data_IF_858829247546
#
_entry.id   IF_858829247546
#
_cell.length_a   1.000
_cell.length_b   1.000
_cell.length_c   1.000
_cell.angle_alpha   90.00
_cell.angle_beta   90.00
_cell.angle_gamma   90.00
#
_symmetry.space_group_name_H-M   'P 1'
#
loop_
_entity.id
_entity.type
_entity.pdbx_description
1 polymer ?
#
# COMPACT_ATOMS: atom_id res chain seq x y z
N UNK A 1 13.68 -3.44 27.46
CA UNK A 1 13.41 -3.09 28.44
C UNK A 1 12.70 -1.99 28.46
N UNK A 2 11.33 -1.36 28.15
CA UNK A 2 11.20 0.14 28.11
C UNK A 2 10.83 1.09 29.04
N UNK A 3 11.57 2.36 29.28
CA UNK A 3 11.50 2.83 30.45
C UNK A 3 10.00 3.27 30.71
N UNK A 4 9.98 4.17 31.68
CA UNK A 4 8.89 4.54 32.40
C UNK A 4 7.68 5.54 30.77
N UNK A 5 8.65 6.61 30.05
CA UNK A 5 8.08 7.11 29.26
C UNK A 5 7.51 6.10 28.12
N UNK A 6 8.48 5.47 27.52
CA UNK A 6 7.85 4.60 26.82
C UNK A 6 6.44 3.66 26.92
N UNK A 7 6.41 3.27 28.44
CA UNK A 7 5.06 2.48 28.80
C UNK A 7 4.19 3.14 28.98
N UNK A 8 4.21 4.69 29.29
CA UNK A 8 3.28 5.65 28.95
C UNK A 8 2.92 5.45 27.71
N UNK A 9 3.45 5.97 27.08
CA UNK A 9 3.41 5.95 26.00
C UNK A 9 2.78 4.72 24.92
N UNK A 10 3.13 3.56 25.01
CA UNK A 10 2.35 2.17 25.12
C UNK A 10 0.94 2.05 25.93
N UNK A 11 0.46 2.47 27.02
CA UNK A 11 -0.47 2.94 27.74
C UNK A 11 -1.58 3.45 27.23
N UNK A 12 -1.19 4.79 26.30
CA UNK A 12 -2.02 5.92 25.60
C UNK A 12 -2.60 4.91 24.25
N UNK A 13 -1.46 4.61 23.84
CA UNK A 13 -1.69 3.57 22.72
C UNK A 13 -2.94 2.45 22.55
N UNK A 14 -2.79 1.97 23.84
CA UNK A 14 -3.86 0.95 24.09
C UNK A 14 -4.91 1.43 24.25
N UNK A 15 -5.01 2.47 25.46
CA UNK A 15 -6.10 3.52 25.46
C UNK A 15 -7.24 3.78 24.19
N UNK A 16 -6.34 4.09 23.52
CA UNK A 16 -6.63 4.54 22.16
C UNK A 16 -7.28 3.72 21.03
N UNK A 17 -6.70 2.72 21.11
CA UNK A 17 -7.09 1.58 20.54
C UNK A 17 -9.10 0.81 21.10
N UNK A 18 -9.06 1.23 22.40
CA UNK A 18 -9.65 0.16 22.62
C UNK A 18 -10.87 1.05 23.03
N UNK A 19 -10.84 2.57 22.87
CA UNK A 19 -11.78 3.51 23.30
C UNK A 19 -11.98 3.56 21.71
N UNK A 20 -13.37 4.63 21.18
CA UNK A 20 -14.16 4.80 20.06
C UNK A 20 -13.17 5.45 19.32
N UNK A 21 -12.81 6.75 20.14
CA UNK A 21 -12.01 8.27 19.97
C UNK A 21 -10.55 8.44 20.72
N UNK A 22 -9.52 9.12 19.99
CA UNK A 22 -8.58 9.51 21.50
C UNK A 22 -7.24 9.76 20.23
N UNK A 23 -7.18 10.14 19.05
CA UNK A 23 -6.01 10.10 18.79
C UNK A 23 -5.47 11.13 18.46
N UNK A 24 -6.23 12.31 19.48
CA UNK A 24 -5.24 13.82 19.86
C UNK A 24 -4.21 13.54 20.97
N UNK A 25 -4.71 11.98 21.67
CA UNK A 25 -3.59 12.04 23.35
C UNK A 25 -2.29 11.19 22.06
N UNK A 26 -2.09 10.88 21.36
CA UNK A 26 -1.23 10.34 20.44
C UNK A 26 -0.10 11.55 19.93
N UNK A 27 0.85 11.67 20.08
CA UNK A 27 2.01 12.26 19.00
C UNK A 27 3.85 11.83 19.31
N UNK A 28 4.18 12.84 19.61
CA UNK A 28 5.89 12.45 19.32
C UNK A 28 6.12 11.29 20.22
N UNK A 29 5.94 11.18 21.52
CA UNK A 29 6.18 10.31 22.65
C UNK A 29 5.93 8.95 21.77
N UNK A 30 4.91 8.70 20.79
CA UNK A 30 4.53 7.32 20.33
C UNK A 30 5.65 7.18 19.17
N UNK A 31 5.53 8.05 18.27
CA UNK A 31 6.48 8.26 17.07
C UNK A 31 7.78 7.94 17.71
N UNK A 32 8.59 8.31 18.85
CA UNK A 32 9.87 8.52 19.35
C UNK A 32 9.70 7.08 19.51
N UNK A 33 9.03 6.01 20.05
CA UNK A 33 8.93 4.97 20.46
C UNK A 33 8.93 4.11 19.61
N UNK A 34 7.99 4.04 18.28
CA UNK A 34 8.07 3.64 17.23
C UNK A 34 9.09 3.66 16.10
N UNK A 35 9.76 4.50 16.17
CA UNK A 35 10.88 4.81 15.68
C UNK A 35 12.30 4.07 16.29
N UNK A 36 12.29 3.91 17.45
CA UNK A 36 12.98 2.78 18.38
C UNK A 36 12.88 1.20 18.19
N UNK A 37 11.54 1.45 17.81
CA UNK A 37 10.92 0.25 18.21
C UNK A 37 10.93 -0.98 16.76
N UNK A 38 11.05 -0.28 15.49
CA UNK A 38 11.93 -0.54 14.70
C UNK A 38 12.91 -0.09 13.79
N UNK A 39 14.00 0.41 14.73
CA UNK A 39 15.21 0.22 14.02
C UNK A 39 16.09 0.18 14.81
N UNK A 40 15.74 -0.87 16.30
CA UNK A 40 16.63 -1.56 16.77
C UNK A 40 16.63 -2.96 16.86
N UNK A 41 17.91 -2.63 16.11
CA UNK A 41 18.03 -4.00 15.70
C UNK A 41 18.47 -5.43 16.79
N UNK A 42 18.51 -4.88 18.31
CA UNK A 42 18.63 -5.73 19.27
C UNK A 42 17.42 -6.53 19.66
N UNK A 43 16.04 -5.80 19.08
CA UNK A 43 14.96 -6.37 19.53
C UNK A 43 14.73 -7.49 18.54
N UNK A 44 13.69 -8.32 18.62
CA UNK A 44 13.08 -9.53 18.28
C UNK A 44 12.44 -9.24 17.31
N UNK A 45 12.01 -9.77 15.93
CA UNK A 45 10.92 -9.17 15.05
C UNK A 45 9.81 -9.15 15.75
N UNK A 46 9.47 -10.48 16.29
CA UNK A 46 8.33 -10.60 17.42
C UNK A 46 7.47 -9.18 17.56
N UNK A 47 8.85 -7.77 17.77
CA UNK A 47 8.04 -6.95 18.63
C UNK A 47 7.67 -5.66 17.57
N UNK A 48 8.79 -6.18 16.24
CA UNK A 48 8.00 -5.38 14.59
C UNK A 48 6.54 -5.62 14.52
N UNK A 49 6.86 -6.47 14.29
CA UNK A 49 5.02 -7.55 13.85
C UNK A 49 3.97 -6.97 14.83
N UNK A 50 4.32 -7.31 16.18
CA UNK A 50 3.25 -6.86 17.31
C UNK A 50 2.85 -5.22 16.89
N UNK A 51 4.04 -4.21 16.53
CA UNK A 51 3.77 -2.97 16.32
C UNK A 51 2.84 -2.48 14.89
N UNK A 52 3.37 -3.25 14.03
CA UNK A 52 2.77 -3.14 12.98
C UNK A 52 1.49 -3.90 12.94
N UNK A 53 0.94 -4.37 13.48
CA UNK A 53 -0.37 -4.68 13.93
C UNK A 53 -1.13 -4.01 14.78
N UNK A 54 -0.88 -3.63 15.54
CA UNK A 54 -1.17 -2.31 16.43
C UNK A 54 -1.60 -0.95 15.06
N UNK A 55 -0.38 -1.05 14.74
CA UNK A 55 -0.70 -0.02 13.52
C UNK A 55 -2.16 0.22 12.43
N UNK A 56 -2.31 -1.79 12.37
CA UNK A 56 -3.14 -2.06 11.24
C UNK A 56 -4.20 -1.77 12.17
N UNK A 57 -4.79 -2.15 13.11
CA UNK A 57 -5.79 -1.58 14.39
C UNK A 57 -6.45 -0.03 14.06
N UNK A 58 -5.64 0.66 14.80
CA UNK A 58 -5.11 1.61 14.33
C UNK A 58 -5.40 2.78 13.09
N UNK A 59 -5.23 2.19 11.93
CA UNK A 59 -5.31 2.28 10.42
C UNK A 59 -6.87 2.38 10.27
N UNK A 60 -7.50 1.50 10.67
CA UNK A 60 -9.47 1.58 10.69
C UNK A 60 -10.14 2.33 11.77
N UNK A 61 -9.17 3.02 12.27
CA UNK A 61 -10.45 4.96 13.06
C UNK A 61 -10.21 5.31 12.76
N UNK A 62 -11.33 6.16 12.20
CA UNK A 62 -11.63 7.23 11.40
C UNK A 62 -10.73 8.56 12.12
N UNK A 63 -10.22 8.79 13.19
CA UNK A 63 -9.39 9.64 13.73
C UNK A 63 -7.63 9.88 13.63
N UNK A 64 -7.33 8.57 12.84
CA UNK A 64 -5.73 7.82 12.96
C UNK A 64 -5.16 9.07 12.40
N UNK A 65 -6.15 9.98 11.52
CA UNK A 65 -5.12 11.25 10.24
C UNK A 65 -4.40 12.01 11.54
N UNK A 66 -4.85 12.31 12.72
CA UNK A 66 -4.54 13.62 13.71
C UNK A 66 -3.04 13.07 14.48
N UNK A 67 -3.32 11.22 14.62
CA UNK A 67 -1.75 10.63 15.00
C UNK A 67 -0.64 10.84 13.77
N UNK A 68 -1.55 10.53 12.27
CA UNK A 68 -0.30 10.44 11.08
C UNK A 68 -0.03 12.14 10.77
N UNK A 69 -0.50 12.89 10.75
CA UNK A 69 -0.15 13.92 10.75
C UNK A 69 1.31 14.66 11.64
N UNK A 70 1.42 13.75 12.99
CA UNK A 70 2.79 14.66 13.58
C UNK A 70 3.47 13.63 12.92
N UNK A 71 3.43 12.25 12.58
CA UNK A 71 4.26 11.52 11.92
C UNK A 71 5.38 11.95 10.71
N UNK A 72 4.10 13.08 10.17
CA UNK A 72 5.50 14.18 9.17
C UNK A 72 6.47 15.01 9.83
N UNK A 73 7.04 14.77 11.03
CA UNK A 73 8.10 15.49 11.28
C UNK A 73 9.37 14.07 11.44
N UNK A 74 8.66 12.93 11.56
CA UNK A 74 9.82 11.80 11.92
C UNK A 74 10.06 10.95 10.79
N UNK A 75 8.65 11.07 9.86
CA UNK A 75 8.71 9.94 9.04
C UNK A 75 8.82 8.47 9.39
N UNK A 76 8.90 8.15 10.32
CA UNK A 76 9.53 6.72 11.48
C UNK A 76 8.14 5.37 10.46
N UNK A 77 7.24 5.43 10.52
CA UNK A 77 6.42 4.49 9.76
C UNK A 77 6.62 4.64 8.55
N UNK A 78 6.76 5.88 7.84
CA UNK A 78 6.90 5.27 6.06
C UNK A 78 8.41 5.36 5.36
N UNK A 79 9.23 5.81 6.79
CA UNK A 79 11.26 4.77 6.16
C UNK A 79 10.86 3.20 6.51
N UNK A 80 10.32 2.87 7.54
CA UNK A 80 9.98 1.43 7.37
C UNK A 80 8.83 0.82 6.31
N UNK A 81 8.23 1.41 5.89
CA UNK A 81 7.33 0.95 5.24
C UNK A 81 8.26 1.32 3.42
N UNK A 82 9.08 2.53 3.45
CA UNK A 82 10.47 2.38 2.46
C UNK A 82 11.10 1.51 1.97
N UNK A 83 11.70 0.55 3.42
CA UNK A 83 12.42 -0.34 3.38
C UNK A 83 11.90 -1.91 2.71
N UNK A 84 10.77 -2.14 2.57
CA UNK A 84 10.04 -3.23 2.11
C UNK A 84 10.77 -4.38 1.88
N UNK A 85 11.81 -4.04 1.11
CA UNK A 85 12.97 -5.33 0.00
C UNK A 85 13.72 -6.12 1.32
N UNK A 86 14.14 -4.91 2.39
CA UNK A 86 15.19 -6.05 3.21
C UNK A 86 14.26 -6.15 4.59
N UNK A 87 13.04 -5.88 4.57
CA UNK A 87 12.35 -6.58 5.59
C UNK A 87 12.28 -7.91 5.52
N UNK A 88 11.68 -8.56 6.70
CA UNK A 88 11.72 -10.01 6.87
C UNK A 88 10.50 -10.57 5.97
N UNK A 89 10.24 -11.64 5.23
CA UNK A 89 8.84 -11.86 5.10
C UNK A 89 7.68 -11.64 6.17
N UNK A 90 7.97 -12.19 7.14
CA UNK A 90 6.51 -11.55 7.75
C UNK A 90 6.54 -10.06 8.22
N UNK A 91 7.24 -9.40 8.02
CA UNK A 91 7.31 -8.15 8.49
C UNK A 91 6.54 -7.28 6.90
N UNK A 92 7.00 -8.07 5.83
CA UNK A 92 6.40 -7.67 4.61
C UNK A 92 5.25 -7.37 4.38
N UNK A 93 4.55 -8.79 4.70
CA UNK A 93 3.18 -9.42 5.09
C UNK A 93 2.41 -8.36 5.74
N UNK A 94 3.24 -7.89 7.28
CA UNK A 94 2.22 -6.81 7.94
C UNK A 94 2.11 -5.90 7.31
N UNK A 95 3.30 -4.98 6.70
CA UNK A 95 3.24 -3.89 6.01
C UNK A 95 2.69 -3.78 4.74
N UNK A 96 2.00 -4.96 3.93
CA UNK A 96 1.29 -4.76 2.84
C UNK A 96 -0.16 -4.61 3.94
N UNK A 97 -0.70 -5.57 4.65
CA UNK A 97 -1.50 -5.74 5.33
C UNK A 97 -2.09 -3.92 6.06
N UNK A 98 -1.43 -3.06 6.54
CA UNK A 98 -1.12 -1.87 6.98
C UNK A 98 -1.26 -1.14 5.66
N UNK A 99 -0.83 -1.29 4.78
CA UNK A 99 -1.42 -0.59 3.66
C UNK A 99 -2.52 -0.69 3.45
N UNK A 100 -3.27 -1.84 2.90
CA UNK A 100 -4.32 -2.13 2.50
C UNK A 100 -5.87 -1.38 3.65
N UNK A 101 -5.54 -1.54 5.06
CA UNK A 101 -6.01 -0.92 6.25
C UNK A 101 -6.62 0.60 6.18
N UNK A 102 -5.25 1.09 5.71
CA UNK A 102 -5.04 2.52 5.58
C UNK A 102 -5.50 3.26 4.24
N UNK A 103 -6.04 2.44 3.42
CA UNK A 103 -7.08 2.66 2.09
C UNK A 103 -8.27 2.59 2.46
N UNK A 104 -8.81 2.26 3.87
CA UNK A 104 -10.35 2.18 4.56
C UNK A 104 -10.94 3.89 4.22
N UNK A 105 -9.72 4.59 4.77
CA UNK A 105 -10.88 5.67 5.29
C UNK A 105 -10.19 6.97 4.07
N UNK A 106 -10.36 8.19 3.74
CA UNK A 106 -9.91 8.84 2.84
C UNK A 106 -8.88 9.56 3.11
N UNK A 107 -8.67 10.18 4.39
CA UNK A 107 -7.71 10.71 5.07
C UNK A 107 -6.19 9.79 5.22
N UNK A 108 -6.60 8.84 5.78
CA UNK A 108 -5.72 7.97 5.27
C UNK A 108 -4.94 7.39 4.29
N UNK A 109 -5.29 7.23 3.28
CA UNK A 109 -5.28 7.39 2.04
C UNK A 109 -4.74 8.35 1.24
N UNK A 110 -5.13 10.04 1.44
CA UNK A 110 -4.54 10.94 0.99
C UNK A 110 -3.41 10.76 1.91
N UNK A 111 -3.13 10.55 3.28
CA UNK A 111 -1.75 10.65 3.56
C UNK A 111 -0.87 9.53 3.08
N UNK A 112 -1.22 8.47 2.48
CA UNK A 112 -0.35 7.05 1.81
C UNK A 112 0.35 7.94 0.74
N UNK A 113 -0.71 8.74 -0.19
CA UNK A 113 -0.56 9.36 -1.19
C UNK A 113 0.29 11.04 -1.30
N UNK A 114 0.35 11.36 -0.08
CA UNK A 114 1.32 12.81 0.19
C UNK A 114 2.51 12.74 -0.38
N UNK A 115 2.88 13.58 -0.99
CA UNK A 115 3.96 13.82 -1.87
C UNK A 115 5.03 14.77 -1.45
N UNK A 116 4.82 15.30 -0.58
CA UNK A 116 5.79 16.43 0.28
C UNK A 116 6.62 15.71 0.03
N UNK A 117 8.33 15.95 0.13
CA UNK A 117 9.58 15.39 -0.09
C UNK A 117 9.93 15.25 1.83
N UNK A 118 10.46 14.27 1.92
CA UNK A 118 11.64 13.71 2.93
C UNK A 118 12.60 12.96 2.63
N UNK A 119 13.71 13.05 3.24
CA UNK A 119 14.53 12.26 3.29
C UNK A 119 15.07 11.48 4.17
N UNK A 120 15.14 9.70 3.33
CA UNK A 120 15.51 8.98 4.00
C UNK A 120 16.84 8.57 4.87
N UNK A 121 17.42 7.63 5.57
CA UNK A 121 18.97 7.49 5.99
C UNK A 121 19.47 7.24 5.23
N UNK A 122 20.55 8.14 4.91
CA UNK A 122 21.34 8.13 3.41
C UNK A 122 21.28 8.91 2.84
N UNK A 123 19.93 9.79 2.63
CA UNK A 123 19.91 11.25 1.67
C UNK A 123 19.04 11.06 0.86
N UNK A 124 18.56 9.82 0.66
CA UNK A 124 18.04 9.61 -0.61
C UNK A 124 16.60 10.21 -0.31
N UNK A 125 15.86 11.48 -1.49
CA UNK A 125 14.95 12.62 -1.51
C UNK A 125 13.79 10.44 -2.00
N UNK A 126 12.69 10.85 -0.80
CA UNK A 126 11.81 9.98 -0.68
C UNK A 126 10.29 10.92 -0.33
N UNK A 127 8.91 10.65 -0.92
CA UNK A 127 7.90 10.80 0.15
C UNK A 127 6.65 9.68 0.40
N UNK A 128 5.91 9.88 0.66
CA UNK A 128 4.79 8.78 1.34
C UNK A 128 4.13 8.05 -0.34
N UNK A 129 3.67 8.64 -0.97
CA UNK A 129 3.60 8.29 -2.45
C UNK A 129 4.63 7.09 -2.81
N UNK A 130 5.61 7.36 -3.25
CA UNK A 130 6.75 6.27 -3.46
C UNK A 130 6.81 5.41 -2.39
N UNK A 131 6.92 5.86 -1.25
CA UNK A 131 7.14 4.39 -0.09
C UNK A 131 6.16 3.24 -0.70
N UNK A 132 4.65 3.88 -0.62
CA UNK A 132 3.38 3.20 -0.81
C UNK A 132 3.52 2.28 -2.11
N UNK A 133 3.84 3.02 -3.14
CA UNK A 133 3.76 2.82 -4.38
C UNK A 133 4.88 0.88 -4.23
N UNK A 134 5.99 1.96 -4.12
CA UNK A 134 7.48 0.38 -3.85
C UNK A 134 6.71 -0.32 -3.04
N UNK A 135 6.33 -0.33 -2.18
CA UNK A 135 5.83 -1.39 -1.39
C UNK A 135 4.40 -2.25 -2.10
N UNK A 136 3.79 -1.64 -2.59
CA UNK A 136 2.45 -2.48 -3.57
C UNK A 136 3.37 -3.07 -4.73
N UNK A 137 4.52 -2.57 -5.32
CA UNK A 137 4.81 -3.09 -6.56
C UNK A 137 5.73 -4.99 -6.16
N UNK A 138 7.00 -4.38 -5.15
CA UNK A 138 7.41 -5.32 -4.18
C UNK A 138 6.46 -6.58 -4.02
N UNK A 139 5.96 -6.38 -3.28
CA UNK A 139 4.81 -7.50 -2.81
C UNK A 139 3.90 -8.51 -4.01
N UNK A 140 3.90 -7.65 -4.91
CA UNK A 140 3.04 -7.87 -6.33
C UNK A 140 4.11 -9.10 -7.17
N UNK A 141 5.48 -8.61 -6.78
CA UNK A 141 6.47 -9.18 -7.70
C UNK A 141 7.24 -10.20 -7.21
N UNK A 142 7.46 -10.47 -5.91
CA UNK A 142 7.80 -11.45 -5.15
C UNK A 142 7.40 -12.63 -5.16
N UNK A 143 8.27 -13.68 -5.44
CA UNK A 143 7.66 -15.59 -5.64
C UNK A 143 6.95 -15.62 -4.34
N UNK A 144 6.53 -14.69 -3.66
CA UNK A 144 5.90 -15.12 -2.11
C UNK A 144 4.16 -14.88 -2.28
N UNK A 145 3.16 -15.86 -2.08
CA UNK A 145 2.40 -16.14 -3.20
C UNK A 145 0.95 -15.24 -2.16
N UNK A 146 1.38 -15.05 -0.68
CA UNK A 146 0.42 -14.48 0.32
C UNK A 146 0.89 -12.81 0.06
N UNK A 147 2.25 -12.76 -0.21
CA UNK A 147 2.90 -10.82 -0.67
C UNK A 147 1.77 -10.80 -1.59
N UNK A 148 1.63 -11.73 -2.44
CA UNK A 148 1.34 -11.33 -4.18
C UNK A 148 -0.05 -11.65 -3.81
N UNK A 149 -0.91 -12.08 -3.15
CA UNK A 149 -2.40 -11.66 -2.69
C UNK A 149 -2.41 -10.77 -2.41
N UNK A 150 -1.77 -9.93 -1.15
CA UNK A 150 -2.03 -8.89 -0.33
C UNK A 150 -1.76 -7.43 -1.17
N UNK A 151 -0.74 -7.99 -1.93
CA UNK A 151 -0.44 -6.90 -3.01
C UNK A 151 -1.54 -6.56 -3.90
N UNK A 152 -2.05 -7.82 -4.29
CA UNK A 152 -3.07 -7.66 -5.54
C UNK A 152 -4.40 -6.86 -4.76
N UNK A 153 -4.72 -7.08 -3.73
CA UNK A 153 -5.56 -6.50 -2.85
C UNK A 153 -5.63 -4.79 -2.25
N UNK A 154 -4.27 -4.69 -2.04
CA UNK A 154 -3.76 -3.23 -2.33
C UNK A 154 -3.88 -2.65 -3.69
N UNK A 155 -3.43 -3.33 -4.65
CA UNK A 155 -3.49 -2.15 -6.28
C UNK A 155 -4.83 -2.40 -5.95
N UNK A 156 -6.03 -2.91 -6.36
CA UNK A 156 -7.20 -2.78 -6.00
C UNK A 156 -7.84 -1.69 -4.95
N UNK A 157 -7.23 -1.92 -3.78
CA UNK A 157 -7.91 -0.73 -2.77
C UNK A 157 -7.13 0.67 -3.36
N UNK A 158 -6.44 1.09 -3.53
CA UNK A 158 -5.17 2.18 -4.23
C UNK A 158 -5.98 2.34 -5.33
N UNK A 159 -6.70 1.96 -6.75
CA UNK A 159 -7.52 1.88 -8.07
C UNK A 159 -8.59 2.21 -8.01
N UNK A 160 -9.62 2.22 -6.57
CA UNK A 160 -10.69 2.75 -6.35
C UNK A 160 -10.92 4.01 -6.19
N UNK A 161 -9.80 4.79 -5.53
CA UNK A 161 -9.86 5.98 -5.23
C UNK A 161 -9.42 6.84 -6.45
N UNK A 162 -10.18 7.94 -6.24
CA UNK A 162 -10.38 9.27 -7.54
C UNK A 162 -8.60 10.19 -7.45
N UNK A 163 -8.36 10.33 -6.74
CA UNK A 163 -7.21 11.08 -6.22
C UNK A 163 -5.41 10.32 -6.34
N UNK A 164 -5.48 9.12 -7.65
CA UNK A 164 -4.41 8.71 -7.65
C UNK A 164 -3.43 9.29 -9.16
N UNK A 165 -2.28 9.41 -8.84
CA UNK A 165 -1.80 10.38 -10.12
C UNK A 165 -1.39 9.61 -11.06
N UNK A 166 -1.20 10.28 -12.30
CA UNK A 166 -1.06 9.41 -13.63
C UNK A 166 0.30 8.53 -14.19
N UNK A 167 1.32 9.53 -13.38
CA UNK A 167 3.10 8.45 -13.42
C UNK A 167 2.72 7.38 -11.86
N UNK A 168 1.77 7.41 -10.94
CA UNK A 168 1.57 6.38 -10.09
C UNK A 168 0.88 5.17 -11.01
N UNK A 169 -0.37 5.18 -11.63
CA UNK A 169 -1.21 4.86 -11.69
C UNK A 169 -0.21 3.97 -13.17
N UNK A 170 0.44 4.66 -13.98
CA UNK A 170 1.45 3.31 -14.75
C UNK A 170 2.50 3.04 -14.26
N UNK A 171 3.10 3.00 -13.19
CA UNK A 171 3.82 2.45 -12.60
C UNK A 171 3.43 1.34 -11.78
N UNK A 172 1.99 1.15 -11.18
CA UNK A 172 1.13 -0.01 -10.66
C UNK A 172 0.81 -0.50 -11.91
N UNK A 173 0.36 0.09 -12.88
CA UNK A 173 0.18 -0.89 -14.04
C UNK A 173 0.71 -1.66 -14.60
N UNK A 174 2.12 -1.18 -14.54
CA UNK A 174 3.53 -2.15 -15.33
C UNK A 174 3.71 -3.48 -14.40
N UNK A 175 3.69 -2.85 -12.96
CA UNK A 175 3.65 -4.30 -12.22
C UNK A 175 2.72 -5.38 -12.33
N UNK A 176 1.58 -4.82 -12.47
CA UNK A 176 0.23 -5.79 -12.46
C UNK A 176 0.53 -5.85 -13.78
N UNK A 177 0.89 -5.67 -15.43
CA UNK A 177 1.06 -6.47 -16.46
C UNK A 177 2.29 -7.64 -15.94
N UNK A 178 3.21 -7.45 -15.69
CA UNK A 178 4.02 -8.21 -15.20
C UNK A 178 3.91 -9.36 -14.25
N UNK A 179 3.02 -9.18 -13.06
CA UNK A 179 2.67 -10.17 -12.84
C UNK A 179 1.38 -11.22 -13.16
N UNK A 180 1.06 -10.63 -14.34
CA UNK A 180 -0.41 -11.13 -15.05
C UNK A 180 0.29 -12.03 -16.28
N UNK A 181 1.61 -12.07 -16.21
CA UNK A 181 1.95 -13.22 -16.99
C UNK A 181 2.05 -14.42 -16.61
N UNK A 182 2.37 -14.45 -15.34
CA UNK A 182 2.24 -15.84 -14.50
C UNK A 182 0.90 -16.38 -14.76
N UNK A 183 0.59 -17.46 -13.56
CA UNK A 183 -0.67 -18.57 -13.49
C UNK A 183 -1.57 -18.06 -12.32
N UNK A 184 -2.65 -16.92 -12.55
CA UNK A 184 -2.88 -16.01 -11.43
C UNK A 184 -4.45 -16.63 -11.46
N UNK A 185 -4.54 -17.01 -10.08
CA UNK A 185 -5.80 -17.07 -9.16
C UNK A 185 -7.14 -16.04 -9.71
N UNK A 186 -8.36 -16.66 -9.24
CA UNK A 186 -9.39 -15.62 -9.87
C UNK A 186 -9.60 -14.36 -9.23
N UNK A 187 -9.08 -14.53 -7.92
CA UNK A 187 -9.40 -13.35 -7.09
C UNK A 187 -8.44 -12.27 -7.48
N UNK A 188 -7.33 -13.17 -7.28
CA UNK A 188 -6.11 -11.77 -7.83
C UNK A 188 -5.95 -11.35 -9.44
N UNK A 189 -6.69 -11.64 -10.12
CA UNK A 189 -7.05 -11.84 -11.64
C UNK A 189 -8.18 -10.78 -11.60
N UNK A 190 -9.22 -10.55 -10.84
CA UNK A 190 -10.41 -9.78 -10.45
C UNK A 190 -9.64 -8.51 -10.15
N UNK A 191 -8.73 -8.33 -8.62
CA UNK A 191 -8.29 -7.50 -8.10
C UNK A 191 -7.24 -6.58 -9.38
N UNK A 192 -6.72 -7.20 -9.64
CA UNK A 192 -5.53 -6.24 -10.82
C UNK A 192 -6.50 -6.23 -12.13
N UNK A 193 -7.47 -6.82 -12.40
CA UNK A 193 -7.71 -5.96 -13.48
C UNK A 193 -8.43 -4.97 -13.52
N UNK A 194 -9.18 -5.14 -12.37
CA UNK A 194 -9.97 -4.12 -11.89
C UNK A 194 -9.94 -3.16 -12.11
N UNK A 195 -8.01 -3.28 -10.82
CA UNK A 195 -7.23 -2.17 -11.32
C UNK A 195 -6.81 -1.44 -12.28
N UNK A 196 -6.03 -2.11 -12.87
CA UNK A 196 -5.71 -1.50 -14.63
C UNK A 196 -6.96 -1.19 -14.80
N UNK A 197 -8.25 -1.67 -15.21
CA UNK A 197 -9.50 -0.91 -15.91
C UNK A 197 -9.56 0.44 -15.06
N UNK A 198 -9.45 1.17 -13.93
CA UNK A 198 -9.66 2.14 -13.44
C UNK A 198 -8.18 2.72 -13.54
N UNK A 199 -6.63 2.63 -13.96
CA UNK A 199 -6.04 2.94 -14.26
C UNK A 199 -5.69 3.51 -16.25
N UNK A 200 -6.97 2.70 -16.67
CA UNK A 200 -7.01 3.42 -18.38
C UNK A 200 -7.68 4.44 -18.17
N UNK A 201 -8.84 4.65 -16.40
CA UNK A 201 -9.20 6.22 -16.60
C UNK A 201 -8.66 7.23 -16.12
N UNK A 202 -7.33 6.95 -15.60
CA UNK A 202 -6.14 7.48 -14.74
C UNK A 202 -5.63 8.15 -16.07
N UNK A 203 -4.96 7.28 -16.56
CA UNK A 203 -3.73 7.71 -17.37
C UNK A 203 -4.06 7.26 -18.75
N UNK A 204 -4.60 8.39 -19.52
CA UNK A 204 -5.64 7.86 -20.92
C UNK A 204 -4.29 7.97 -22.00
N UNK A 205 -3.52 7.89 -21.99
CA UNK A 205 -2.20 7.64 -22.72
C UNK A 205 -1.07 6.40 -22.77
N UNK A 206 -0.59 6.59 -21.14
CA UNK A 206 0.45 5.77 -21.09
C UNK A 206 -0.10 4.37 -20.17
N UNK A 207 -0.98 4.27 -19.98
CA UNK A 207 -1.22 2.75 -18.94
C UNK A 207 -2.14 1.86 -20.96
N UNK A 208 -3.13 2.39 -21.74
CA UNK A 208 -3.31 2.12 -22.84
C UNK A 208 -1.72 1.10 -23.65
N UNK A 209 -0.71 2.19 -23.93
CA UNK A 209 0.44 2.09 -24.91
C UNK A 209 0.89 0.60 -23.80
N UNK A 210 1.52 1.03 -22.10
CA UNK A 210 1.60 -0.13 -20.96
C UNK A 210 1.11 -1.96 -21.76
N UNK A 211 -0.18 -1.67 -21.71
CA UNK A 211 -0.88 -2.97 -21.81
C UNK A 211 -0.61 -3.70 -23.68
N UNK A 212 -0.66 -2.65 -24.42
CA UNK A 212 -0.33 -3.08 -26.19
C UNK A 212 1.47 -3.49 -25.83
N UNK A 213 2.53 -3.31 -25.17
CA UNK A 213 3.67 -3.51 -25.23
C UNK A 213 4.14 -4.43 -24.62
N UNK A 214 3.34 -3.88 -22.98
CA UNK A 214 4.17 -5.04 -22.03
C UNK A 214 3.15 -6.08 -22.34
N UNK A 215 1.47 -6.10 -21.62
CA UNK A 215 0.87 -6.74 -21.44
C UNK A 215 0.80 -7.90 -22.02
N UNK A 216 0.25 -9.51 -20.92
CA UNK A 216 -0.08 -10.11 -21.62
C UNK A 216 -1.21 -10.66 -22.46
N UNK A 217 -1.53 -11.97 -23.33
CA UNK A 217 -3.35 -11.71 -23.85
C UNK A 217 -3.91 -12.18 -22.73
N UNK A 218 -4.84 -10.67 -22.27
CA UNK A 218 -5.85 -10.70 -21.38
C UNK A 218 -6.95 -11.72 -21.14
N UNK A 219 -7.42 -11.92 -22.66
CA UNK A 219 -8.29 -13.05 -23.38
C UNK A 219 -7.96 -14.16 -22.15
N UNK A 220 -7.04 -14.37 -22.21
CA UNK A 220 -7.06 -15.82 -21.27
C UNK A 220 -7.70 -15.81 -19.51
N UNK A 221 -7.51 -14.88 -19.27
CA UNK A 221 -8.67 -14.32 -18.64
C UNK A 221 -9.50 -14.79 -18.14
N UNK A 222 -10.51 -14.56 -19.97
CA UNK A 222 -12.03 -14.66 -19.53
C UNK A 222 -12.84 -15.81 -18.98
N UNK A 223 -12.28 -17.19 -19.31
CA UNK A 223 -12.54 -18.31 -19.06
C UNK A 223 -12.87 -18.44 -16.99
N UNK A 224 -11.97 -17.85 -16.20
CA UNK A 224 -11.61 -17.79 -15.06
C UNK A 224 -12.96 -17.46 -14.23
N UNK A 225 -14.10 -16.82 -14.25
CA UNK A 225 -15.15 -16.18 -13.58
C UNK A 225 -15.86 -15.33 -14.69
N UNK A 226 -17.67 -15.13 -14.25
CA UNK A 226 -18.28 -13.94 -15.27
C UNK A 226 -17.62 -12.62 -15.41
N UNK A 227 -17.68 -12.33 -13.86
CA UNK A 227 -16.85 -10.82 -13.34
C UNK A 227 -15.24 -10.65 -13.93
N UNK A 228 -14.69 -11.50 -14.57
CA UNK A 228 -13.20 -11.33 -14.70
C UNK A 228 -13.32 -11.72 -16.12
N UNK A 229 -14.26 -12.12 -17.19
CA UNK A 229 -14.92 -11.81 -17.78
C UNK A 229 -15.08 -10.15 -18.90
N UNK A 230 -15.84 -10.10 -17.36
CA UNK A 230 -16.59 -8.71 -17.82
C UNK A 230 -15.33 -7.58 -18.04
N UNK A 231 -14.81 -7.57 -17.01
CA UNK A 231 -13.36 -6.69 -16.75
C UNK A 231 -12.60 -6.67 -18.44
N UNK A 232 -12.33 -7.87 -18.66
CA UNK A 232 -11.20 -8.27 -19.93
C UNK A 232 -12.14 -7.69 -20.76
N UNK A 233 -13.32 -7.74 -21.06
CA UNK A 233 -14.29 -7.40 -22.36
C UNK A 233 -14.09 -5.69 -22.25
N UNK A 234 -14.21 -5.17 -20.91
CA UNK A 234 -14.19 -3.30 -20.93
C UNK A 234 -13.04 -2.85 -20.96
N UNK A 235 -11.72 -3.56 -20.63
CA UNK A 235 -10.81 -3.15 -20.90
C UNK A 235 -10.23 -3.06 -22.20
N UNK A 236 -10.85 -4.13 -23.74
CA UNK A 236 -10.88 -4.24 -24.55
C UNK A 236 -11.53 -3.37 -25.19
N UNK A 237 -12.82 -3.27 -25.02
CA UNK A 237 -13.07 -2.01 -25.26
C UNK A 237 -12.95 -0.55 -25.18
N UNK A 238 -12.21 -0.23 -24.04
CA UNK A 238 -11.71 1.11 -23.11
C UNK A 238 -10.46 1.07 -24.94
N UNK A 239 -9.50 -0.06 -25.37
CA UNK A 239 -8.37 0.28 -25.95
C UNK A 239 -8.64 0.33 -27.24
N UNK A 240 -9.80 -0.32 -27.80
CA UNK A 240 -10.33 -0.05 -29.19
C UNK A 240 -10.62 1.72 -29.32
N UNK A 241 -11.26 1.91 -28.12
CA UNK A 241 -11.71 3.72 -28.44
C UNK A 241 -10.53 4.44 -28.74
N UNK A 242 -9.62 3.61 -27.43
CA UNK A 242 -8.34 5.06 -27.46
C UNK A 242 -7.63 4.95 -29.08
N UNK A 243 -7.41 3.48 -29.75
CA UNK A 243 -6.67 3.42 -31.17
C UNK A 243 -7.29 3.86 -32.03
N UNK A 244 -8.49 4.27 -32.15
CA UNK A 244 -9.21 5.22 -32.90
C UNK A 244 -9.79 6.66 -33.01
N UNK A 245 -9.09 7.07 -31.78
CA UNK A 245 -8.75 8.40 -31.58
C UNK A 245 -7.47 8.57 -32.44
#
# INVERSE_FOLDING_TARGET
KLNEAEQAALRELHEYLVTENGAWALGTAQLDLFGRLFTDASLPVTVRLALLRVLQAAALKEDVILFLHQDRKSHCIMSYVYRIETLSPEEQDEVLKLLCNMCSNVSSYDWLLYISEWSEEGGQSCNNARSTVRAAVHGLLTDRPVAQERSAGLMFNLALKEQLFDDTAAELSTAILQYLHGDIKEEQAFHCLTALLRFLSISYNDVPALIQMLGPDLKKFSGLSERVGKLVDEIQQKLSSTASA
#
